data_IF_682805119751
#
_entry.id   IF_682805119751
#
_cell.length_a   1.000
_cell.length_b   1.000
_cell.length_c   1.000
_cell.angle_alpha   90.00
_cell.angle_beta   90.00
_cell.angle_gamma   90.00
#
_symmetry.space_group_name_H-M   'P 1'
#
loop_
_entity.id
_entity.type
_entity.pdbx_description
1 polymer ?
#
# COMPACT_ATOMS: atom_id res chain seq x y z
N UNK A 1 -2.78 16.22 -6.95
CA UNK A 1 -3.59 15.15 -6.78
C UNK A 1 -4.44 14.33 -5.47
N UNK A 2 -3.68 13.82 -4.68
CA UNK A 2 -3.75 13.62 -3.75
C UNK A 2 -4.33 14.62 -2.20
N UNK A 3 -2.77 15.76 -2.34
CA UNK A 3 -2.81 16.54 -1.57
C UNK A 3 -4.33 17.30 -1.31
N UNK A 4 -4.67 17.86 -2.84
CA UNK A 4 -6.19 18.63 -3.45
C UNK A 4 -7.16 17.54 -2.50
N UNK A 5 -6.96 16.76 -2.21
CA UNK A 5 -8.28 15.89 -1.51
C UNK A 5 -8.02 15.91 -0.12
N UNK A 6 -6.82 16.36 0.63
CA UNK A 6 -6.83 16.48 1.82
C UNK A 6 -6.42 15.31 2.73
N UNK A 7 -5.86 14.25 1.26
CA UNK A 7 -5.56 12.73 1.75
C UNK A 7 -4.24 12.89 2.90
N UNK A 8 -3.92 12.78 3.80
CA UNK A 8 -2.93 12.29 4.54
C UNK A 8 -2.04 11.38 3.58
N UNK A 9 -0.52 12.35 3.75
CA UNK A 9 0.54 11.76 3.19
C UNK A 9 1.56 11.71 3.51
N UNK A 10 2.68 11.06 3.51
CA UNK A 10 3.99 11.06 4.43
C UNK A 10 4.04 10.20 5.48
N UNK A 11 4.73 9.76 6.46
CA UNK A 11 5.24 8.49 7.38
C UNK A 11 4.69 9.24 8.53
N UNK A 12 3.78 7.83 9.15
CA UNK A 12 3.38 8.20 10.41
C UNK A 12 3.88 6.62 11.53
N UNK A 13 4.08 6.63 12.64
CA UNK A 13 4.10 5.51 13.09
C UNK A 13 4.71 5.68 14.72
N UNK A 14 5.31 4.25 14.82
CA UNK A 14 6.19 4.35 16.50
C UNK A 14 7.09 3.30 16.06
N UNK A 15 7.85 3.26 17.64
CA UNK A 15 8.57 2.10 17.23
C UNK A 15 8.86 0.07 16.93
N UNK A 16 7.27 0.34 16.07
CA UNK A 16 6.87 -1.07 16.25
C UNK A 16 5.99 -0.93 14.83
N UNK A 17 5.75 -0.01 14.37
CA UNK A 17 4.64 0.42 13.19
C UNK A 17 4.84 1.45 12.68
N UNK A 18 4.73 1.44 11.14
CA UNK A 18 4.70 2.44 10.67
C UNK A 18 3.59 2.51 9.58
N UNK A 19 3.40 3.72 8.64
CA UNK A 19 2.53 3.71 7.97
C UNK A 19 2.89 4.39 7.15
N UNK A 20 2.97 4.69 5.67
CA UNK A 20 3.36 6.05 4.19
C UNK A 20 2.09 5.68 3.20
N UNK A 21 1.79 7.27 3.25
CA UNK A 21 0.47 7.30 1.68
C UNK A 21 1.85 8.43 0.86
N UNK A 22 1.78 7.71 -0.31
CA UNK A 22 2.38 8.36 -0.90
C UNK A 22 1.52 8.28 -2.78
N UNK A 23 1.80 9.28 -3.38
CA UNK A 23 1.09 9.04 -5.23
C UNK A 23 1.80 7.64 -5.85
N UNK A 24 0.80 7.10 -6.62
CA UNK A 24 1.51 6.13 -7.84
C UNK A 24 2.50 7.31 -8.72
N UNK A 25 2.95 6.50 -9.85
CA UNK A 25 3.76 7.21 -11.31
C UNK A 25 2.77 7.88 -11.87
N UNK A 26 2.70 8.95 -12.54
CA UNK A 26 1.40 9.35 -13.66
C UNK A 26 1.00 8.55 -14.52
N UNK A 27 -0.39 8.57 -14.52
CA UNK A 27 -1.28 8.08 -15.10
C UNK A 27 -1.38 6.76 -14.26
N UNK A 28 -0.87 6.47 -13.76
CA UNK A 28 -1.60 5.21 -13.39
C UNK A 28 -2.04 5.26 -11.66
N UNK A 29 -3.07 4.33 -11.87
CA UNK A 29 -4.25 4.23 -10.51
C UNK A 29 -3.90 2.60 -9.49
N UNK A 30 -3.27 1.97 -10.40
CA UNK A 30 -3.30 0.37 -9.91
C UNK A 30 -1.82 0.18 -9.90
N UNK A 31 -1.42 -1.09 -9.41
CA UNK A 31 -0.26 -2.23 -9.48
C UNK A 31 -0.47 -2.42 -10.42
N UNK A 32 -0.89 -2.43 -11.61
CA UNK A 32 -1.15 -3.59 -12.55
C UNK A 32 0.03 -3.20 -13.66
N UNK A 33 0.34 -4.38 -14.75
CA UNK A 33 0.71 -3.64 -15.59
C UNK A 33 0.67 -2.80 -16.45
N UNK A 34 -0.99 -2.21 -16.91
CA UNK A 34 -0.99 -1.31 -17.95
C UNK A 34 -1.11 0.13 -16.77
N UNK A 35 -0.91 -0.03 -15.26
CA UNK A 35 -1.37 1.32 -14.25
C UNK A 35 -3.14 1.82 -14.36
N UNK A 36 -3.96 0.43 -14.16
CA UNK A 36 -5.23 0.58 -14.42
C UNK A 36 -5.78 -0.69 -13.17
N UNK A 37 -7.01 0.10 -12.89
CA UNK A 37 -7.74 -1.08 -11.75
C UNK A 37 -8.22 -2.77 -12.37
N UNK A 38 -7.61 -3.72 -12.09
CA UNK A 38 -7.52 -4.73 -12.04
C UNK A 38 -8.57 -5.45 -11.47
N UNK A 39 -9.34 -4.89 -10.36
CA UNK A 39 -10.85 -5.07 -9.77
C UNK A 39 -11.37 -4.05 -9.55
N UNK A 40 -12.57 -3.61 -10.22
CA UNK A 40 -13.53 -2.46 -10.22
C UNK A 40 -14.25 -2.36 -9.85
N UNK A 41 -14.75 -3.18 -8.27
CA UNK A 41 -15.14 -2.81 -7.22
C UNK A 41 -14.21 -2.61 -6.33
N UNK A 42 -13.99 -0.99 -5.99
CA UNK A 42 -12.94 -0.47 -5.39
C UNK A 42 -14.00 -0.38 -3.30
N UNK A 43 -12.54 -0.97 -2.96
CA UNK A 43 -12.63 -0.85 -1.43
C UNK A 43 -12.64 0.56 -1.00
N UNK A 44 -11.77 1.45 -2.04
CA UNK A 44 -12.15 2.95 -1.58
C UNK A 44 -12.34 3.50 -3.26
N UNK A 45 -13.20 4.29 -2.91
CA UNK A 45 -13.79 5.12 -4.32
C UNK A 45 -13.18 7.01 -3.96
N UNK A 46 -12.87 7.28 -3.00
CA UNK A 46 -12.41 8.51 -2.83
C UNK A 46 -11.66 9.55 -4.30
N UNK A 47 -11.64 10.36 -4.16
CA UNK A 47 -11.20 10.76 -6.07
C UNK A 47 -10.96 9.66 -7.47
N UNK A 48 -12.09 9.42 -7.06
CA UNK A 48 -12.12 7.81 -8.75
C UNK A 48 -10.90 6.78 -7.89
N UNK A 49 -11.24 7.06 -7.00
CA UNK A 49 -10.07 5.57 -6.45
C UNK A 49 -8.28 5.65 -6.78
N UNK A 50 -8.10 7.13 -7.24
CA UNK A 50 -6.40 7.61 -7.21
C UNK A 50 -5.77 8.00 -5.82
N UNK A 51 -5.91 6.98 -5.36
CA UNK A 51 -5.69 6.57 -3.46
C UNK A 51 -3.91 6.52 -2.91
N UNK A 52 -3.47 6.77 -4.30
CA UNK A 52 -2.10 6.31 -4.42
C UNK A 52 -1.76 5.08 -3.72
N UNK A 53 -0.67 4.82 -3.05
CA UNK A 53 0.13 3.61 -2.24
C UNK A 53 0.05 3.84 -0.53
N UNK A 54 -0.88 3.20 0.00
CA UNK A 54 -0.79 2.96 1.73
C UNK A 54 0.51 2.12 1.89
N UNK A 55 1.40 2.11 2.27
CA UNK A 55 2.32 0.90 2.48
C UNK A 55 2.22 1.11 4.45
N UNK A 56 2.02 0.08 4.69
CA UNK A 56 2.02 -0.21 6.30
C UNK A 56 2.91 -1.32 6.82
N UNK A 57 3.56 -1.73 7.84
CA UNK A 57 4.28 -2.16 8.58
C UNK A 57 4.10 -2.36 9.68
N UNK A 58 4.14 -3.70 10.20
CA UNK A 58 4.62 -3.59 11.86
C UNK A 58 5.45 -4.66 11.89
N UNK A 59 6.51 -4.28 12.72
CA UNK A 59 7.77 -5.40 13.14
C UNK A 59 7.64 -6.41 13.98
N UNK A 60 8.36 -7.00 13.49
CA UNK A 60 9.49 -7.74 12.81
C UNK A 60 8.87 -7.71 11.21
N UNK A 61 7.46 -8.32 10.88
CA UNK A 61 7.32 -9.32 9.96
C UNK A 61 6.35 -8.95 8.98
N UNK A 62 5.55 -8.40 9.46
CA UNK A 62 4.39 -7.61 8.20
C UNK A 62 4.47 -6.53 7.48
N UNK A 63 4.24 -6.59 6.02
CA UNK A 63 3.94 -5.58 5.44
C UNK A 63 2.56 -5.87 4.22
N UNK A 64 2.27 -4.60 4.14
CA UNK A 64 1.10 -4.83 3.37
C UNK A 64 1.06 -3.09 2.14
N UNK A 65 0.85 -3.52 1.67
CA UNK A 65 0.33 -2.22 0.22
C UNK A 65 -0.82 -2.13 0.00
N UNK A 66 -1.58 -1.52 0.41
CA UNK A 66 -3.45 -0.95 0.29
C UNK A 66 -3.32 -0.03 -0.78
N UNK A 67 -4.01 -0.23 -2.07
CA UNK A 67 -4.24 0.39 -3.11
C UNK A 67 -5.82 0.50 -2.84
N UNK A 68 -6.48 1.31 -3.67
CA UNK A 68 -8.02 1.69 -3.86
C UNK A 68 -8.62 0.54 -3.90
N UNK A 69 -8.06 -0.65 -4.75
CA UNK A 69 -8.76 -2.15 -5.44
C UNK A 69 -8.67 -3.12 -4.69
N UNK A 70 -7.20 -3.40 -4.06
CA UNK A 70 -6.98 -4.44 -3.25
C UNK A 70 -6.20 -4.56 -2.28
N UNK A 71 -6.06 -5.35 -0.99
CA UNK A 71 -4.46 -5.21 -0.35
C UNK A 71 -3.50 -6.07 -0.24
N UNK A 72 -2.55 -5.93 -0.66
CA UNK A 72 -1.70 -6.96 -0.77
C UNK A 72 -0.79 -7.31 0.26
N UNK A 73 -0.85 -8.53 1.49
CA UNK A 73 0.25 -8.63 2.43
C UNK A 73 0.97 -9.30 2.35
N UNK A 74 2.39 -9.41 2.97
CA UNK A 74 2.95 -10.66 3.45
C UNK A 74 3.20 -10.87 4.66
N UNK A 75 4.18 -11.49 5.03
CA UNK A 75 4.63 -11.97 6.66
C UNK A 75 5.99 -12.83 5.94
N UNK A 76 6.85 -12.11 6.94
CA UNK A 76 8.22 -13.20 6.79
C UNK A 76 8.49 -13.66 8.05
N UNK A 77 8.38 -14.87 8.10
CA UNK A 77 8.51 -16.05 8.79
C UNK A 77 10.05 -16.54 8.97
N UNK A 78 11.08 -16.88 10.11
CA UNK A 78 12.01 -17.20 9.58
C UNK A 78 11.76 -19.02 9.96
N UNK A 79 12.57 -19.70 9.09
CA UNK A 79 12.82 -20.88 8.91
C UNK A 79 13.74 -21.66 9.27
N UNK A 80 14.37 -20.88 9.36
CA UNK A 80 16.10 -21.19 9.54
C UNK A 80 17.32 -19.93 9.82
N UNK A 81 18.46 -19.60 10.24
CA UNK A 81 19.19 -18.67 10.31
C UNK A 81 19.61 -18.58 8.80
N UNK A 82 19.39 -18.91 7.74
CA UNK A 82 19.51 -18.60 6.45
C UNK A 82 18.46 -18.91 5.39
N UNK A 83 17.20 -18.62 6.05
CA UNK A 83 15.89 -19.08 5.39
C UNK A 83 14.83 -18.18 6.10
N UNK A 84 14.02 -18.02 5.02
CA UNK A 84 12.86 -16.94 5.69
C UNK A 84 11.87 -17.49 4.18
N UNK A 85 10.16 -17.64 5.27
CA UNK A 85 9.01 -17.84 4.32
C UNK A 85 8.83 -16.69 4.40
N UNK A 86 7.84 -16.05 2.97
CA UNK A 86 7.16 -14.72 2.44
C UNK A 86 5.94 -15.10 2.27
#
# INVERSE_FOLDING_TARGET
RMADLAMPMGPVGEDWWQAVRFPLNDGTVAMSTDGQFTVKKLMCDIGGGDTGSLRWAIEPNNFCHSTSEYTFAFSAYPVSPTETHV
#
